data_IF_130128576279
#
_entry.id   IF_130128576279
#
_cell.length_a   1.000
_cell.length_b   1.000
_cell.length_c   1.000
_cell.angle_alpha   90.00
_cell.angle_beta   90.00
_cell.angle_gamma   90.00
#
_symmetry.space_group_name_H-M   'P 1'
#
loop_
_entity.id
_entity.type
_entity.pdbx_description
1 polymer ?
#
# COMPACT_ATOMS: atom_id res chain seq x y z
N UNK A 1 10.99 -46.78 -54.66
CA UNK A 1 12.53 -45.81 -53.80
C UNK A 1 11.84 -44.08 -53.70
N UNK A 2 11.28 -44.47 -52.29
CA UNK A 2 10.36 -42.76 -52.15
C UNK A 2 12.20 -42.23 -51.80
N UNK A 3 12.46 -41.23 -52.58
CA UNK A 3 13.46 -39.70 -52.11
C UNK A 3 12.59 -39.16 -50.86
N UNK A 4 13.40 -38.75 -50.13
CA UNK A 4 13.85 -38.18 -48.91
C UNK A 4 13.57 -36.53 -49.39
N UNK A 5 12.61 -35.54 -48.63
CA UNK A 5 12.94 -34.06 -48.22
C UNK A 5 12.84 -33.83 -47.27
N UNK A 6 14.28 -33.88 -46.36
CA UNK A 6 14.24 -32.94 -44.89
C UNK A 6 13.65 -31.78 -44.33
N UNK A 7 12.50 -31.70 -44.05
CA UNK A 7 12.08 -30.36 -43.48
C UNK A 7 12.67 -30.32 -42.20
N UNK A 8 13.40 -28.98 -42.84
CA UNK A 8 14.46 -28.13 -42.04
C UNK A 8 13.62 -26.90 -41.37
N UNK A 9 13.31 -27.07 -40.15
CA UNK A 9 12.58 -26.56 -39.36
C UNK A 9 13.54 -24.85 -38.80
N UNK A 10 13.10 -23.94 -40.03
CA UNK A 10 14.36 -22.88 -40.35
C UNK A 10 12.84 -21.63 -40.36
N UNK A 11 12.84 -21.58 -38.35
CA UNK A 11 12.27 -20.13 -38.40
C UNK A 11 11.93 -20.58 -36.75
N UNK A 12 12.61 -21.20 -35.98
CA UNK A 12 12.64 -21.48 -34.58
C UNK A 12 12.99 -19.75 -33.54
N UNK A 13 13.84 -19.81 -34.01
CA UNK A 13 14.52 -18.82 -33.03
C UNK A 13 14.25 -17.57 -33.45
N UNK A 14 13.55 -16.96 -34.55
CA UNK A 14 12.63 -15.52 -34.84
C UNK A 14 11.25 -15.62 -34.42
N UNK A 15 11.00 -16.81 -33.91
CA UNK A 15 9.30 -16.53 -33.46
C UNK A 15 9.72 -16.59 -32.11
N UNK A 16 10.71 -17.24 -31.57
CA UNK A 16 10.89 -17.05 -30.05
C UNK A 16 11.21 -16.20 -30.09
N UNK A 17 12.28 -15.26 -30.63
CA UNK A 17 12.46 -13.47 -30.01
C UNK A 17 11.53 -13.07 -30.27
N UNK A 18 10.67 -13.32 -31.17
CA UNK A 18 9.37 -12.34 -31.18
C UNK A 18 8.37 -12.14 -30.18
N UNK A 19 8.46 -13.31 -29.64
CA UNK A 19 7.43 -13.57 -28.89
C UNK A 19 7.75 -13.05 -27.28
N UNK A 20 9.20 -13.28 -27.29
CA UNK A 20 9.99 -12.52 -26.15
C UNK A 20 10.06 -11.43 -25.84
N UNK A 21 9.78 -10.79 -27.29
CA UNK A 21 9.62 -9.12 -26.86
C UNK A 21 8.54 -8.61 -27.01
N UNK A 22 7.42 -9.37 -27.29
CA UNK A 22 6.02 -8.93 -27.37
C UNK A 22 5.67 -9.07 -25.55
N UNK A 23 6.60 -9.72 -24.81
CA UNK A 23 6.49 -10.33 -23.07
C UNK A 23 7.15 -9.31 -22.59
N UNK A 24 8.28 -8.72 -23.15
CA UNK A 24 8.99 -7.59 -22.22
C UNK A 24 8.46 -6.55 -22.53
N UNK A 25 7.89 -5.80 -23.72
CA UNK A 25 7.11 -4.87 -23.99
C UNK A 25 5.47 -5.19 -22.83
N UNK A 26 4.65 -6.16 -22.89
CA UNK A 26 3.58 -6.31 -22.06
C UNK A 26 4.17 -6.48 -20.50
N UNK A 27 5.97 -6.64 -19.73
CA UNK A 27 5.90 -6.21 -18.75
C UNK A 27 6.48 -4.98 -18.55
N UNK A 28 6.96 -4.71 -19.32
CA UNK A 28 7.52 -3.34 -19.35
C UNK A 28 6.43 -2.15 -19.15
N UNK A 29 5.11 -2.36 -19.38
CA UNK A 29 4.15 -1.50 -19.03
C UNK A 29 3.14 -1.71 -18.32
N UNK A 30 3.12 -3.30 -17.72
CA UNK A 30 2.87 -3.88 -16.32
C UNK A 30 3.20 -3.27 -15.46
N UNK A 31 4.85 -3.14 -15.76
CA UNK A 31 5.62 -3.14 -14.06
C UNK A 31 4.77 -1.92 -13.46
N UNK A 32 5.22 -0.73 -13.71
CA UNK A 32 4.96 0.62 -13.54
C UNK A 32 3.83 0.82 -12.79
N UNK A 33 2.43 -0.03 -13.47
CA UNK A 33 0.48 0.08 -12.72
C UNK A 33 0.97 -1.11 -11.40
N UNK A 34 2.05 -2.26 -11.39
CA UNK A 34 1.84 -2.85 -10.79
C UNK A 34 2.94 -2.36 -9.01
N UNK A 35 3.57 -1.34 -9.15
CA UNK A 35 4.06 -0.43 -8.56
C UNK A 35 3.32 0.58 -7.80
N UNK A 36 2.41 1.58 -8.72
CA UNK A 36 1.52 2.10 -8.00
C UNK A 36 0.59 1.53 -7.51
N UNK A 37 -0.02 0.61 -7.43
CA UNK A 37 -1.16 -0.09 -7.02
C UNK A 37 -0.58 -0.64 -5.79
N UNK A 38 1.18 -1.32 -5.74
CA UNK A 38 1.92 -1.44 -4.21
C UNK A 38 1.52 -0.16 -3.33
N UNK A 39 2.09 0.82 -4.20
CA UNK A 39 2.03 2.20 -3.34
C UNK A 39 0.77 2.36 -2.61
N UNK A 40 -0.52 2.53 -3.88
CA UNK A 40 -1.38 2.85 -3.15
C UNK A 40 -2.21 2.44 -2.04
N UNK A 41 -1.48 0.87 -2.16
CA UNK A 41 -2.54 0.13 -1.55
C UNK A 41 -2.05 0.28 0.08
N UNK A 42 -0.03 0.47 0.31
CA UNK A 42 0.45 0.75 1.78
C UNK A 42 -0.13 2.27 1.93
N UNK A 43 -0.70 3.41 1.03
CA UNK A 43 -1.06 4.13 1.97
C UNK A 43 -2.54 4.17 2.32
N UNK A 44 -3.42 3.52 1.70
CA UNK A 44 -5.00 3.12 2.17
C UNK A 44 -4.86 2.59 3.32
N UNK A 45 -3.67 1.53 3.39
CA UNK A 45 -3.89 0.23 4.49
C UNK A 45 -3.40 1.48 6.21
N UNK A 46 -2.36 2.69 5.94
CA UNK A 46 -2.23 3.64 6.71
C UNK A 46 -3.60 4.42 7.28
N UNK A 47 -3.29 5.19 6.07
CA UNK A 47 -5.24 5.51 6.34
C UNK A 47 -6.34 4.75 7.01
N UNK A 48 -6.34 3.77 7.06
CA UNK A 48 -7.54 3.21 7.33
C UNK A 48 -7.05 2.15 8.78
N UNK A 49 -5.37 2.48 9.32
CA UNK A 49 -5.38 1.71 10.32
C UNK A 49 -4.82 2.95 11.62
N UNK A 50 -4.80 3.94 11.19
CA UNK A 50 -5.16 5.39 12.03
C UNK A 50 -6.43 6.01 11.76
N UNK A 51 -7.39 5.56 11.13
CA UNK A 51 -8.95 5.98 10.87
C UNK A 51 -9.79 5.21 12.16
N UNK A 52 -9.16 3.70 12.03
CA UNK A 52 -9.56 2.80 13.07
C UNK A 52 -8.84 2.92 14.41
N UNK A 53 -7.95 3.70 14.75
CA UNK A 53 -7.18 3.74 15.76
C UNK A 53 -8.06 4.95 16.44
N UNK A 54 -8.47 5.85 15.60
CA UNK A 54 -8.54 7.10 16.11
C UNK A 54 -10.57 7.16 16.68
N UNK A 55 -11.37 6.05 16.00
CA UNK A 55 -12.49 5.80 16.41
C UNK A 55 -11.99 5.08 17.52
N UNK A 56 -11.16 3.94 17.87
CA UNK A 56 -11.03 3.57 19.59
C UNK A 56 -10.77 4.34 20.21
N UNK A 57 -10.31 5.43 20.06
CA UNK A 57 -9.43 6.50 21.09
C UNK A 57 -11.25 7.00 21.48
N UNK A 58 -11.99 7.11 20.37
CA UNK A 58 -13.01 8.47 20.95
C UNK A 58 -13.91 7.21 21.18
N UNK A 59 -13.73 5.80 21.02
CA UNK A 59 -15.22 5.07 21.95
C UNK A 59 -14.54 4.88 23.44
N UNK A 60 -13.32 4.81 23.43
CA UNK A 60 -12.55 4.52 24.75
C UNK A 60 -13.09 5.77 25.49
N UNK A 61 -12.78 7.08 25.25
CA UNK A 61 -13.24 7.67 25.92
C UNK A 61 -14.39 8.11 26.57
N UNK A 62 -15.71 7.77 24.98
CA UNK A 62 -17.02 7.79 25.38
C UNK A 62 -17.50 6.99 26.67
N UNK A 63 -16.68 5.22 26.42
CA UNK A 63 -16.69 4.63 27.63
C UNK A 63 -16.32 4.75 29.47
N UNK A 64 -15.29 5.41 29.29
CA UNK A 64 -14.56 5.61 30.37
C UNK A 64 -14.54 6.89 30.90
N UNK A 65 -15.49 7.58 29.67
CA UNK A 65 -15.14 8.93 30.70
C UNK A 65 -13.63 10.12 30.37
N UNK A 66 -12.88 9.40 30.27
CA UNK A 66 -11.63 9.97 30.73
C UNK A 66 -10.46 9.91 29.53
N UNK A 67 -9.33 10.19 29.33
CA UNK A 67 -8.56 10.70 28.39
C UNK A 67 -7.70 9.66 27.95
N UNK A 68 -7.25 8.80 27.57
CA UNK A 68 -6.32 7.52 27.52
C UNK A 68 -4.83 8.06 27.34
N UNK A 69 -4.84 9.33 27.56
CA UNK A 69 -3.27 10.47 27.09
C UNK A 69 -2.77 9.77 25.78
N UNK A 70 -1.68 10.62 25.87
CA UNK A 70 -0.64 11.03 24.14
C UNK A 70 0.12 8.87 24.63
N UNK A 71 0.12 8.35 23.35
CA UNK A 71 0.81 6.84 23.62
C UNK A 71 1.30 6.94 21.77
N UNK A 72 2.57 5.96 22.11
CA UNK A 72 2.62 5.54 20.34
C UNK A 72 2.41 4.46 20.20
N UNK A 73 1.40 3.68 19.49
CA UNK A 73 0.67 2.37 18.67
C UNK A 73 1.55 2.01 17.64
N UNK A 74 2.30 0.81 17.33
CA UNK A 74 2.37 -0.02 16.42
C UNK A 74 1.13 -0.87 15.59
N UNK A 75 0.84 -0.32 14.88
CA UNK A 75 -0.24 -1.19 13.93
C UNK A 75 0.43 -1.77 12.12
N UNK A 76 0.01 -2.78 11.85
CA UNK A 76 0.19 -2.81 10.63
C UNK A 76 1.95 -3.01 10.34
N UNK A 77 3.15 -2.95 11.02
CA UNK A 77 4.20 -2.30 10.97
C UNK A 77 4.76 -0.95 10.62
N UNK A 78 3.76 -0.55 11.35
CA UNK A 78 3.56 1.49 10.95
C UNK A 78 3.43 1.80 12.31
N UNK A 79 4.49 2.75 12.76
CA UNK A 79 4.30 3.73 14.17
C UNK A 79 3.18 4.82 13.85
N UNK A 80 2.18 5.05 14.76
CA UNK A 80 1.28 6.02 14.89
C UNK A 80 1.57 6.43 16.25
N UNK A 81 1.60 7.66 16.41
CA UNK A 81 1.30 8.94 17.72
C UNK A 81 0.07 9.30 17.66
N UNK A 82 -0.63 9.06 18.91
CA UNK A 82 -1.93 9.27 18.94
C UNK A 82 -1.57 10.47 20.15
N UNK A 83 -2.06 11.87 19.50
CA UNK A 83 -1.95 13.42 20.53
C UNK A 83 -3.23 13.77 20.83
N UNK A 84 -3.50 13.61 22.40
CA UNK A 84 -4.60 14.07 22.82
C UNK A 84 -4.57 15.67 22.91
N UNK A 85 -4.81 16.82 21.84
CA UNK A 85 -4.46 18.47 22.35
C UNK A 85 -5.31 18.59 23.11
N UNK A 86 -6.89 18.23 23.31
CA UNK A 86 -7.88 18.69 24.42
C UNK A 86 -8.83 17.37 24.92
N UNK A 87 -9.28 17.20 25.81
CA UNK A 87 -10.78 16.49 26.05
C UNK A 87 -11.70 16.40 25.08
N UNK A 88 -11.75 16.49 23.97
CA UNK A 88 -12.40 17.05 22.95
C UNK A 88 -11.86 17.28 21.48
N UNK A 89 -10.61 16.43 21.50
CA UNK A 89 -9.98 16.51 20.19
C UNK A 89 -8.45 15.10 20.17
N UNK A 90 -8.72 14.39 19.35
CA UNK A 90 -7.76 13.61 19.33
C UNK A 90 -6.95 13.66 17.79
N UNK A 91 -5.58 13.78 17.79
CA UNK A 91 -4.81 14.07 16.68
C UNK A 91 -4.20 12.58 16.49
N UNK A 92 -3.77 11.75 15.21
CA UNK A 92 -3.27 10.84 14.73
C UNK A 92 -2.05 11.10 13.90
N UNK A 93 -0.82 10.98 14.68
CA UNK A 93 0.27 11.68 13.50
C UNK A 93 0.62 10.21 13.01
N UNK A 94 1.41 9.95 11.62
CA UNK A 94 1.93 8.78 10.62
C UNK A 94 2.64 9.32 10.15
N UNK A 95 4.07 8.74 9.53
CA UNK A 95 4.75 9.08 9.16
C UNK A 95 5.25 8.15 7.90
N UNK A 96 4.87 8.55 6.56
CA UNK A 96 5.47 7.32 5.62
C UNK A 96 7.25 7.69 5.69
N UNK A 97 7.76 6.41 5.02
CA UNK A 97 8.84 6.11 5.46
C UNK A 97 9.65 7.63 4.46
N UNK A 98 9.29 8.52 3.36
CA UNK A 98 9.73 9.42 2.51
C UNK A 98 8.90 10.30 2.45
N UNK A 99 7.91 10.76 3.39
CA UNK A 99 6.85 11.99 3.26
C UNK A 99 6.91 12.90 4.22
N UNK A 100 6.37 14.24 4.55
CA UNK A 100 5.84 14.59 5.65
C UNK A 100 4.92 14.01 6.48
N UNK A 101 5.02 13.84 8.09
CA UNK A 101 4.43 13.08 8.90
C UNK A 101 2.79 14.15 8.67
N UNK A 102 2.01 12.83 8.78
CA UNK A 102 0.46 13.31 8.01
C UNK A 102 -0.25 13.29 9.61
N UNK A 103 -1.13 14.09 9.73
CA UNK A 103 -1.72 14.58 10.93
C UNK A 103 -3.55 14.09 10.25
N UNK A 104 -3.96 13.05 11.21
CA UNK A 104 -5.57 13.28 11.24
C UNK A 104 -6.23 13.37 12.01
N UNK A 105 -6.92 14.69 12.57
CA UNK A 105 -7.84 15.23 14.01
C UNK A 105 -9.13 15.11 13.59
N UNK A 106 -9.54 14.18 14.85
CA UNK A 106 -11.13 14.54 15.30
C UNK A 106 -11.73 14.89 15.73
N UNK A 107 -12.71 15.82 16.48
CA UNK A 107 -13.06 16.48 17.47
C UNK A 107 -14.32 15.18 17.94
N UNK A 108 -14.35 15.19 18.92
CA UNK A 108 -15.47 14.74 20.14
C UNK A 108 -16.52 15.65 20.10
N UNK A 109 -17.42 16.10 19.47
CA UNK A 109 -18.75 16.65 19.95
C UNK A 109 -19.44 16.46 21.18
#
# INVERSE_FOLDING_TARGET
MLRKIRVSEGFFLGELLLSLSIWLLAIGFLLPFVMKLSDQSTKVRMETGAVHLLYEEVQAKIADGSVPGNKTVNRYGYEYDIIWKNDREVCIKFAERFQHPVEKCEAIE
#
